data_IF_820415913222
#
_entry.id   IF_820415913222
#
_cell.length_a   1.000
_cell.length_b   1.000
_cell.length_c   1.000
_cell.angle_alpha   90.00
_cell.angle_beta   90.00
_cell.angle_gamma   90.00
#
_symmetry.space_group_name_H-M   'P 1'
#
loop_
_entity.id
_entity.type
_entity.pdbx_description
1 polymer ?
#
# COMPACT_ATOMS: atom_id res chain seq x y z
N UNK A 1 11.81 -37.25 -5.35
CA UNK A 1 11.80 -36.47 -3.94
C UNK A 1 10.88 -35.64 -3.87
N UNK A 2 9.88 -35.90 -2.76
CA UNK A 2 9.06 -35.08 -2.70
C UNK A 2 8.99 -34.32 -1.40
N UNK A 3 9.63 -32.45 -1.59
CA UNK A 3 10.11 -32.23 -0.39
C UNK A 3 8.83 -30.79 -0.26
N UNK A 4 7.89 -31.17 0.83
CA UNK A 4 6.79 -29.97 1.56
C UNK A 4 7.29 -28.67 1.10
N UNK A 5 8.48 -28.14 1.39
CA UNK A 5 8.84 -26.77 0.77
C UNK A 5 8.99 -26.32 -0.25
N UNK A 6 8.52 -27.19 -1.07
CA UNK A 6 8.21 -26.30 -2.58
C UNK A 6 7.10 -26.09 -3.06
N UNK A 7 5.80 -27.26 -1.76
CA UNK A 7 4.69 -26.88 -2.13
C UNK A 7 4.41 -25.72 -1.22
N UNK A 8 4.96 -25.51 0.12
CA UNK A 8 4.54 -24.56 1.02
C UNK A 8 4.60 -23.04 0.36
N UNK A 9 6.34 -23.09 -0.34
CA UNK A 9 7.11 -22.18 -0.61
C UNK A 9 6.18 -21.53 -1.79
N UNK A 10 5.00 -22.32 -2.57
CA UNK A 10 4.31 -22.03 -3.86
C UNK A 10 3.09 -21.45 -2.99
N UNK A 11 2.88 -21.61 -2.21
CA UNK A 11 1.53 -20.67 -1.24
C UNK A 11 2.06 -19.85 -0.55
N UNK A 12 2.94 -19.58 -0.42
CA UNK A 12 3.58 -18.37 0.23
C UNK A 12 3.38 -16.85 -0.49
N UNK A 13 4.79 -17.40 -1.57
CA UNK A 13 4.91 -16.50 -2.88
C UNK A 13 3.18 -15.73 -3.87
N UNK A 14 2.21 -17.02 -3.60
CA UNK A 14 0.76 -16.30 -4.25
C UNK A 14 0.43 -15.69 -2.99
N UNK A 15 0.20 -15.51 -1.92
CA UNK A 15 -0.51 -14.75 -1.02
C UNK A 15 0.56 -13.54 -0.97
N UNK A 16 1.66 -13.70 -0.96
CA UNK A 16 2.48 -12.25 -1.23
C UNK A 16 1.78 -11.67 -2.67
N UNK A 17 2.26 -12.32 -3.68
CA UNK A 17 2.05 -11.27 -4.98
C UNK A 17 0.10 -10.76 -4.82
N UNK A 18 -0.88 -11.79 -4.63
CA UNK A 18 -2.08 -11.17 -4.11
C UNK A 18 -2.08 -9.83 -3.60
N UNK A 19 -1.33 -9.76 -2.21
CA UNK A 19 -0.55 -8.59 -1.47
C UNK A 19 -0.64 -7.59 -2.23
N UNK A 20 0.49 -8.19 -3.16
CA UNK A 20 1.38 -6.78 -3.72
C UNK A 20 0.24 -5.98 -5.18
N UNK A 21 -0.30 -7.26 -5.85
CA UNK A 21 -1.21 -6.65 -6.40
C UNK A 21 -2.45 -6.10 -6.11
N UNK A 22 -3.13 -6.15 -4.98
CA UNK A 22 -3.87 -5.47 -4.04
C UNK A 22 -3.18 -4.28 -3.97
N UNK A 23 -2.12 -4.13 -3.43
CA UNK A 23 -1.44 -2.86 -3.01
C UNK A 23 -1.35 -1.85 -3.65
N UNK A 24 -0.73 -2.34 -5.63
CA UNK A 24 -0.19 -1.70 -6.72
C UNK A 24 -1.24 -1.59 -7.85
N UNK A 25 -2.31 -2.06 -7.69
CA UNK A 25 -3.77 -2.73 -8.49
C UNK A 25 -4.34 -1.09 -8.36
N UNK A 26 -5.70 -0.83 -8.76
CA UNK A 26 -6.51 0.25 -9.28
C UNK A 26 -7.71 0.54 -7.71
N UNK A 27 -7.88 -0.93 -7.46
CA UNK A 27 -8.13 -1.03 -6.07
C UNK A 27 -7.85 0.21 -5.22
N UNK A 28 -6.63 -0.38 -4.78
CA UNK A 28 -5.92 0.68 -3.60
C UNK A 28 -5.53 1.62 -3.99
N UNK A 29 -5.44 2.05 -5.05
CA UNK A 29 -5.67 3.94 -5.75
C UNK A 29 -6.99 4.67 -5.44
N UNK A 30 -7.83 3.71 -6.09
CA UNK A 30 -9.39 4.50 -5.23
C UNK A 30 -9.70 4.22 -3.76
N UNK A 31 -9.61 3.68 -2.72
CA UNK A 31 -9.36 3.16 -1.56
C UNK A 31 -8.35 4.54 -0.71
N UNK A 32 -7.26 4.32 -1.32
CA UNK A 32 -6.24 5.86 -1.05
C UNK A 32 -7.03 7.09 -1.20
N UNK A 33 -7.66 7.24 -2.60
CA UNK A 33 -8.32 8.03 -2.56
C UNK A 33 -9.04 9.22 -1.88
N UNK A 34 -10.03 7.47 -1.67
CA UNK A 34 -11.09 8.15 -0.55
C UNK A 34 -11.01 8.68 0.39
N UNK A 35 -9.98 7.66 1.20
CA UNK A 35 -9.18 8.41 2.33
C UNK A 35 -8.94 9.44 2.63
N UNK A 36 -7.81 9.92 2.03
CA UNK A 36 -7.23 11.45 1.46
C UNK A 36 -8.67 11.99 1.78
N UNK A 37 -9.48 12.10 0.83
CA UNK A 37 -10.82 12.76 0.55
C UNK A 37 -11.12 12.94 2.23
N UNK A 38 -11.38 12.07 3.02
CA UNK A 38 -12.15 11.71 4.43
C UNK A 38 -11.01 12.66 5.28
N UNK A 39 -9.79 12.26 5.11
CA UNK A 39 -8.56 12.60 6.20
C UNK A 39 -9.11 14.30 6.13
N UNK A 40 -9.00 14.87 4.97
CA UNK A 40 -9.42 16.28 4.35
C UNK A 40 -10.19 17.21 5.36
N UNK A 41 -11.81 16.59 4.81
CA UNK A 41 -12.48 16.90 5.51
C UNK A 41 -12.01 16.96 6.96
N UNK A 42 -12.41 15.84 7.87
CA UNK A 42 -11.96 15.71 9.12
C UNK A 42 -11.05 16.79 9.56
N UNK A 43 -10.23 17.25 8.82
CA UNK A 43 -8.99 18.30 8.92
C UNK A 43 -9.97 19.49 9.20
N UNK A 44 -10.79 20.03 7.94
CA UNK A 44 -11.37 21.19 8.02
C UNK A 44 -12.19 21.18 8.78
N UNK A 45 -12.99 20.22 9.57
CA UNK A 45 -14.03 20.45 10.47
C UNK A 45 -13.23 20.33 11.75
N UNK A 46 -12.29 20.45 11.66
CA UNK A 46 -11.36 20.34 13.31
C UNK A 46 -11.64 18.98 13.92
N UNK A 47 -12.10 17.77 13.38
CA UNK A 47 -11.71 16.90 13.75
C UNK A 47 -10.56 15.87 14.67
N UNK A 48 -9.78 16.50 13.27
CA UNK A 48 -7.93 16.51 13.34
C UNK A 48 -6.81 17.78 13.34
N UNK A 49 -5.57 17.60 13.84
CA UNK A 49 -5.12 18.63 13.43
C UNK A 49 -4.18 18.37 12.18
N UNK A 50 -3.60 19.27 11.58
CA UNK A 50 -2.73 19.45 10.67
C UNK A 50 -1.47 18.41 10.46
N UNK A 51 -0.91 17.99 12.24
CA UNK A 51 -0.09 16.95 12.04
C UNK A 51 -0.40 15.63 12.09
N UNK A 52 -1.89 15.39 12.48
CA UNK A 52 -1.92 13.83 12.32
C UNK A 52 -2.59 14.13 10.43
N UNK A 53 -3.19 14.55 10.12
CA UNK A 53 -4.08 14.76 8.86
C UNK A 53 -1.71 14.47 8.32
N UNK A 54 -0.95 15.39 8.55
CA UNK A 54 0.12 15.21 7.92
C UNK A 54 0.81 14.03 8.11
N UNK A 55 0.58 13.50 8.89
CA UNK A 55 1.11 11.70 9.23
C UNK A 55 0.34 11.00 7.93
N UNK A 56 -0.78 10.91 8.07
CA UNK A 56 -1.94 10.05 7.02
C UNK A 56 -1.65 10.29 5.14
N UNK A 57 -1.24 11.68 5.26
CA UNK A 57 -1.26 11.99 3.91
C UNK A 57 0.42 11.52 3.77
N UNK A 58 1.21 11.59 4.13
CA UNK A 58 2.77 11.32 4.19
C UNK A 58 2.74 9.71 4.65
N UNK A 59 2.12 8.73 5.20
CA UNK A 59 2.07 7.01 4.56
C UNK A 59 1.29 6.73 3.48
N UNK A 60 0.40 7.16 3.16
CA UNK A 60 -0.40 6.69 2.04
C UNK A 60 0.48 7.52 0.66
N UNK A 61 1.05 8.05 0.58
CA UNK A 61 1.83 8.91 -0.60
C UNK A 61 3.37 7.85 -0.20
N UNK A 62 4.09 7.25 0.87
CA UNK A 62 5.26 6.26 0.61
C UNK A 62 4.82 5.01 0.76
N UNK A 63 3.04 4.64 0.92
CA UNK A 63 3.18 3.52 -0.12
C UNK A 63 3.22 3.12 -1.87
N UNK A 64 2.07 4.54 -2.27
CA UNK A 64 2.17 4.36 -3.33
C UNK A 64 3.38 4.67 -3.89
N UNK A 65 4.23 5.37 -3.58
CA UNK A 65 5.82 5.51 -4.27
C UNK A 65 6.49 4.39 -4.09
N UNK A 66 6.32 3.67 -3.15
CA UNK A 66 7.35 2.36 -2.90
C UNK A 66 7.81 1.48 -4.36
N UNK A 67 6.54 1.48 -4.70
CA UNK A 67 6.56 0.63 -6.39
C UNK A 67 7.79 0.82 -7.14
N UNK A 68 7.41 1.99 -7.38
CA UNK A 68 8.56 2.69 -8.23
C UNK A 68 10.26 2.92 -7.42
N UNK A 69 10.55 3.16 -6.15
CA UNK A 69 11.35 3.05 -5.49
C UNK A 69 12.12 1.44 -5.68
N UNK A 70 11.36 0.34 -5.29
CA UNK A 70 11.74 -0.93 -5.26
C UNK A 70 11.98 -1.31 -7.34
N UNK A 71 11.13 -0.70 -7.75
CA UNK A 71 11.74 -0.92 -9.15
C UNK A 71 13.03 -0.45 -9.77
N UNK A 72 13.65 1.05 -9.12
CA UNK A 72 14.93 1.59 -9.39
C UNK A 72 15.84 0.92 -8.83
N UNK A 73 15.43 0.39 -7.79
CA UNK A 73 16.74 -0.38 -6.57
C UNK A 73 16.90 -1.88 -7.33
N UNK A 74 15.78 -3.01 -8.16
CA UNK A 74 15.84 -4.31 -8.58
C UNK A 74 16.22 -4.07 -10.10
N UNK A 75 15.98 -2.73 -10.73
CA UNK A 75 15.98 -3.07 -12.43
C UNK A 75 14.56 -3.00 -12.79
N UNK A 76 14.37 -2.35 -13.66
CA UNK A 76 13.33 -2.85 -14.52
C UNK A 76 13.14 -3.75 -15.30
#
# INVERSE_FOLDING_TARGET
>A
MSQPAFAQAAGIETILQNIVDLLTGNIFRLLATIAVIVIAIAWMFGYMDLRRAGYWIIGIGVIAGSSELVGTIVGS
#
